data_IF_080898693730
#
_entry.id   IF_080898693730
#
_cell.length_a   1.000
_cell.length_b   1.000
_cell.length_c   1.000
_cell.angle_alpha   90.00
_cell.angle_beta   90.00
_cell.angle_gamma   90.00
#
_symmetry.space_group_name_H-M   'P 1'
#
loop_
_entity.id
_entity.type
_entity.pdbx_description
1 polymer ?
#
# COMPACT_ATOMS: atom_id res chain seq x y z
N UNK A 1 5.52 -2.82 21.35
CA UNK A 1 5.59 -3.04 19.37
C UNK A 1 4.54 -2.46 19.01
N UNK A 2 4.93 -1.16 18.19
CA UNK A 2 4.23 -0.40 17.80
C UNK A 2 3.93 -0.55 16.16
N UNK A 3 2.58 -0.82 15.67
CA UNK A 3 3.05 -0.82 14.22
C UNK A 3 2.33 1.16 13.84
N UNK A 4 2.63 1.32 12.98
CA UNK A 4 2.38 2.46 12.46
C UNK A 4 2.24 2.70 10.53
N UNK A 5 0.95 2.90 10.20
CA UNK A 5 1.04 3.36 9.04
C UNK A 5 1.03 4.18 8.40
N UNK A 6 1.63 5.05 7.66
CA UNK A 6 1.28 6.58 7.38
C UNK A 6 1.85 6.72 5.61
N UNK A 7 1.06 7.90 4.98
CA UNK A 7 1.72 8.10 3.56
C UNK A 7 2.99 8.03 3.13
N UNK A 8 3.49 7.24 2.51
CA UNK A 8 4.92 7.18 2.12
C UNK A 8 4.79 7.94 0.54
N UNK A 9 6.19 9.07 0.20
CA UNK A 9 6.37 8.93 -1.24
C UNK A 9 7.50 8.49 -1.08
N UNK A 10 7.16 7.87 -2.67
CA UNK A 10 8.51 7.34 -3.52
C UNK A 10 8.73 8.37 -4.53
N UNK A 11 10.03 8.56 -4.32
CA UNK A 11 10.31 9.59 -5.10
C UNK A 11 10.69 8.95 -6.25
N UNK A 12 10.45 9.61 -7.33
CA UNK A 12 10.28 9.32 -8.64
C UNK A 12 11.61 8.85 -9.00
N UNK A 13 12.64 8.98 -8.97
CA UNK A 13 13.86 8.49 -9.37
C UNK A 13 14.37 7.04 -9.79
N UNK A 14 13.70 6.44 -8.77
CA UNK A 14 13.61 4.54 -8.98
C UNK A 14 12.50 4.11 -9.95
N UNK A 15 11.77 5.17 -10.60
CA UNK A 15 10.49 4.57 -11.07
C UNK A 15 10.38 4.22 -12.82
N UNK A 16 11.93 3.63 -13.61
CA UNK A 16 12.09 3.01 -14.28
C UNK A 16 11.80 1.39 -14.71
N UNK A 17 11.67 1.16 -13.25
CA UNK A 17 11.14 -0.62 -13.64
C UNK A 17 9.82 -0.83 -12.86
N UNK A 18 8.94 -0.09 -12.61
CA UNK A 18 7.57 0.32 -12.50
C UNK A 18 6.25 0.36 -13.37
N UNK A 19 6.89 0.93 -14.66
CA UNK A 19 6.43 1.34 -15.68
C UNK A 19 5.86 0.25 -16.26
N UNK A 20 6.23 -0.93 -16.52
CA UNK A 20 5.49 -1.83 -17.27
C UNK A 20 4.30 -2.43 -17.26
N UNK A 21 3.12 -2.28 -15.96
CA UNK A 21 2.10 -2.80 -16.01
C UNK A 21 0.55 -2.10 -15.85
N UNK A 22 0.67 -0.68 -16.08
CA UNK A 22 -0.29 -0.14 -16.18
C UNK A 22 -0.68 0.66 -17.44
N UNK A 23 -0.70 0.21 -18.95
CA UNK A 23 -1.69 1.14 -19.72
C UNK A 23 -2.58 0.05 -19.69
N UNK A 24 -3.36 0.98 -19.50
CA UNK A 24 -4.78 1.73 -19.93
C UNK A 24 -5.07 2.65 -19.95
N UNK A 25 -5.56 3.92 -20.83
CA UNK A 25 -6.55 4.86 -20.39
C UNK A 25 -6.62 5.82 -19.46
N UNK A 26 -5.33 6.84 -19.61
CA UNK A 26 -6.06 8.68 -19.53
C UNK A 26 -6.97 8.99 -18.32
N UNK A 27 -5.93 9.32 -17.04
CA UNK A 27 -6.41 9.71 -15.49
C UNK A 27 -4.62 10.49 -15.44
N UNK A 28 -5.02 11.53 -15.03
CA UNK A 28 -4.12 12.74 -14.49
C UNK A 28 -3.41 12.21 -13.80
N UNK A 29 -2.06 12.65 -13.97
CA UNK A 29 -0.77 11.73 -13.26
C UNK A 29 -1.43 12.02 -11.90
N UNK A 30 -1.74 11.56 -11.04
CA UNK A 30 -1.64 11.51 -9.47
C UNK A 30 -0.43 10.54 -8.85
N UNK A 31 0.15 10.95 -8.70
CA UNK A 31 1.94 10.58 -8.28
C UNK A 31 0.80 9.33 -7.47
N UNK A 32 1.16 8.12 -7.22
CA UNK A 32 0.83 6.69 -6.67
C UNK A 32 0.89 6.65 -5.24
N UNK A 33 -0.54 7.17 -4.79
CA UNK A 33 -0.08 7.37 -2.89
C UNK A 33 0.08 5.43 -2.24
N UNK A 34 1.11 5.75 -2.30
CA UNK A 34 1.56 4.64 -1.26
C UNK A 34 1.78 4.58 0.39
N UNK A 35 1.33 3.90 0.74
CA UNK A 35 1.23 3.51 2.91
C UNK A 35 2.78 2.63 2.71
N UNK A 36 3.28 3.12 3.98
CA UNK A 36 4.27 2.58 4.35
C UNK A 36 4.10 1.96 5.88
N UNK A 37 4.58 1.13 5.74
CA UNK A 37 4.07 0.20 7.49
C UNK A 37 5.62 0.10 7.91
N UNK A 38 5.64 0.70 9.21
CA UNK A 38 6.54 0.69 10.04
C UNK A 38 6.77 -0.16 11.25
N UNK A 39 7.60 -0.80 11.83
CA UNK A 39 7.62 -1.42 13.47
C UNK A 39 8.55 -0.94 14.05
N UNK A 40 8.42 -0.17 15.29
CA UNK A 40 8.84 0.51 16.07
C UNK A 40 9.91 1.48 15.20
N UNK A 41 9.14 2.50 14.07
CA UNK A 41 9.97 3.37 13.38
C UNK A 41 10.61 3.32 12.70
N UNK A 42 11.35 1.57 12.15
CA UNK A 42 12.02 0.88 10.98
C UNK A 42 10.30 0.49 9.53
N UNK A 43 11.00 1.21 9.07
CA UNK A 43 9.76 0.77 7.55
C UNK A 43 10.41 -1.12 7.16
N UNK A 44 9.15 -1.55 7.43
CA UNK A 44 9.33 -3.06 7.27
C UNK A 44 8.29 -3.15 5.05
N UNK A 45 7.56 -2.41 5.38
CA UNK A 45 6.66 -2.71 4.18
C UNK A 45 6.15 -1.50 3.69
N UNK A 46 5.71 -1.49 2.13
CA UNK A 46 4.84 -0.66 1.93
C UNK A 46 3.72 -0.99 0.77
N UNK A 47 2.66 -0.80 0.37
CA UNK A 47 1.80 -1.08 0.29
C UNK A 47 1.20 0.26 -0.69
N UNK A 48 0.11 -0.30 -2.56
CA UNK A 48 -0.63 0.50 -2.58
C UNK A 48 -2.39 0.77 -1.33
N UNK A 49 -2.56 2.00 -2.00
CA UNK A 49 -3.84 1.83 -1.61
C UNK A 49 -5.07 1.17 -1.99
N UNK A 50 -4.90 0.14 -3.09
CA UNK A 50 -5.16 -1.00 -3.17
C UNK A 50 -5.00 -2.07 -2.82
N UNK A 51 -3.96 -2.59 -2.26
CA UNK A 51 -3.61 -3.59 -1.70
C UNK A 51 -3.97 -3.38 -0.08
N UNK A 52 -3.47 -2.03 0.11
CA UNK A 52 -3.98 -2.13 1.64
C UNK A 52 -5.51 -2.43 1.74
N UNK A 53 -6.57 -1.71 0.71
CA UNK A 53 -7.56 -1.98 1.10
C UNK A 53 -8.04 -3.76 0.80
N UNK A 54 -7.51 -4.39 -0.03
CA UNK A 54 -7.41 -5.98 -0.88
C UNK A 54 -7.22 -6.40 1.12
N UNK A 55 -6.33 -6.23 1.73
CA UNK A 55 -5.53 -7.13 2.96
C UNK A 55 -6.02 -6.17 4.52
N UNK A 56 -6.58 -5.57 4.21
CA UNK A 56 -7.92 -5.00 5.18
C UNK A 56 -9.27 -5.82 5.34
N UNK A 57 -9.38 -5.65 4.07
CA UNK A 57 -10.56 -6.44 3.63
C UNK A 57 -10.49 -8.25 4.16
N UNK A 58 -9.76 -9.40 3.58
CA UNK A 58 -9.52 -10.13 4.26
C UNK A 58 -9.25 -10.29 5.69
N UNK A 59 -8.79 -9.07 6.50
CA UNK A 59 -8.09 -9.88 7.59
C UNK A 59 -9.62 -9.39 8.36
N UNK A 60 -10.59 -8.44 7.89
CA UNK A 60 -11.92 -8.01 8.69
C UNK A 60 -12.71 -9.37 8.36
N UNK A 61 -13.03 -10.05 6.94
CA UNK A 61 -13.66 -11.22 6.83
C UNK A 61 -12.88 -12.92 8.07
N UNK A 62 -11.60 -12.72 8.03
CA UNK A 62 -11.05 -13.87 8.85
C UNK A 62 -11.63 -13.47 10.66
N UNK A 63 -11.59 -11.91 11.04
CA UNK A 63 -11.50 -11.93 12.05
C UNK A 63 -13.19 -12.08 12.42
N UNK A 64 -14.04 -11.65 11.30
CA UNK A 64 -15.68 -12.00 11.37
C UNK A 64 -15.48 -13.59 11.87
N UNK A 65 -14.91 -14.26 11.01
CA UNK A 65 -15.40 -16.01 10.80
C UNK A 65 -14.60 -16.48 12.24
N UNK A 66 -13.93 -16.04 13.00
CA UNK A 66 -12.75 -16.22 14.15
C UNK A 66 -14.10 -15.72 15.76
N UNK A 67 -14.91 -15.12 15.35
CA UNK A 67 -16.04 -14.64 16.09
C UNK A 67 -17.31 -15.44 16.42
N UNK A 68 -17.48 -16.20 15.27
CA UNK A 68 -18.83 -16.82 14.51
C UNK A 68 -18.38 -18.18 15.57
#
# INVERSE_FOLDING_TARGET
MTITITPLTINSDDEFKLSLFWNDKREEYRQPVYWGVYLNDELISYASSKQLAEKTKLWMENWLESKA
#
